data_IF_770913356948
#
_entry.id   IF_770913356948
#
_cell.length_a   1.000
_cell.length_b   1.000
_cell.length_c   1.000
_cell.angle_alpha   90.00
_cell.angle_beta   90.00
_cell.angle_gamma   90.00
#
_symmetry.space_group_name_H-M   'P 1'
#
loop_
_entity.id
_entity.type
_entity.pdbx_description
1 polymer ?
#
# COMPACT_ATOMS: atom_id res chain seq x y z
N UNK A 1 6.98 22.53 49.50
CA UNK A 1 5.76 21.43 48.56
C UNK A 1 5.44 22.23 47.60
N UNK A 2 5.04 21.39 46.90
CA UNK A 2 4.95 21.87 45.16
C UNK A 2 5.50 23.25 44.59
N UNK A 3 6.32 23.41 43.37
CA UNK A 3 5.46 22.75 42.04
C UNK A 3 6.02 23.52 40.66
N UNK A 4 6.31 23.12 39.74
CA UNK A 4 6.06 22.33 38.62
C UNK A 4 7.76 22.58 38.00
N UNK A 5 8.61 21.57 37.44
CA UNK A 5 9.33 21.37 36.22
C UNK A 5 8.64 21.19 34.68
N UNK A 6 9.06 22.43 34.38
CA UNK A 6 8.37 22.63 32.96
C UNK A 6 8.90 21.46 31.59
N UNK A 7 7.57 21.05 31.32
CA UNK A 7 7.56 20.12 30.49
C UNK A 7 7.74 20.60 29.17
N UNK A 8 8.74 21.55 28.69
CA UNK A 8 8.72 21.17 27.26
C UNK A 8 8.01 20.53 26.49
N UNK A 9 6.81 20.62 26.21
CA UNK A 9 6.26 20.23 24.91
C UNK A 9 7.13 20.46 23.18
N UNK A 10 7.49 19.23 23.06
CA UNK A 10 7.79 18.82 21.65
C UNK A 10 6.40 19.37 20.70
N UNK A 11 6.56 20.52 20.54
CA UNK A 11 5.91 20.74 19.11
C UNK A 11 6.74 20.21 17.78
N UNK A 12 6.39 19.01 17.89
CA UNK A 12 6.85 18.33 17.12
C UNK A 12 5.76 18.84 15.34
N UNK A 13 6.74 19.51 14.79
CA UNK A 13 6.03 20.23 13.38
C UNK A 13 5.30 19.16 12.57
N UNK A 14 4.01 18.78 12.75
CA UNK A 14 3.02 18.31 11.63
C UNK A 14 1.43 19.11 12.21
N UNK A 15 2.17 20.54 11.86
CA UNK A 15 1.13 21.44 11.72
C UNK A 15 1.22 22.60 10.66
N UNK A 16 0.65 22.09 9.39
CA UNK A 16 0.25 23.08 8.13
C UNK A 16 0.14 22.71 7.32
N UNK A 17 -1.28 21.57 7.20
CA UNK A 17 -1.91 21.64 5.74
C UNK A 17 -3.29 21.65 5.97
N UNK A 18 -4.31 22.51 6.75
CA UNK A 18 -5.74 22.62 7.63
C UNK A 18 -6.12 23.41 5.92
N UNK A 19 -6.27 22.15 5.03
CA UNK A 19 -7.32 22.68 3.69
C UNK A 19 -9.06 22.52 3.83
N UNK A 20 -9.22 23.71 4.67
CA UNK A 20 -10.74 23.82 4.76
C UNK A 20 -11.03 23.93 3.52
N UNK A 21 -12.02 23.23 3.47
CA UNK A 21 -12.60 22.96 1.94
C UNK A 21 -13.58 21.57 1.77
N UNK A 22 -15.22 22.13 2.51
CA UNK A 22 -15.68 21.04 3.15
C UNK A 22 -15.72 20.28 1.34
N UNK A 23 -14.98 19.33 1.05
CA UNK A 23 -15.02 18.40 -0.03
C UNK A 23 -16.59 17.15 0.22
N UNK A 24 -17.46 17.08 -0.32
CA UNK A 24 -18.25 16.00 -0.02
C UNK A 24 -17.97 14.46 0.11
N UNK A 25 -17.68 13.64 1.28
CA UNK A 25 -17.27 12.63 1.72
C UNK A 25 -17.03 11.73 0.92
N UNK A 26 -17.87 11.83 -0.64
CA UNK A 26 -17.45 10.81 -1.51
C UNK A 26 -16.86 11.06 -2.57
N UNK A 27 -16.17 12.65 -2.59
CA UNK A 27 -15.05 13.31 -3.46
C UNK A 27 -13.44 13.23 -2.94
N UNK A 28 -14.06 13.21 -1.43
CA UNK A 28 -12.43 12.90 -0.82
C UNK A 28 -12.44 11.33 -0.85
N UNK A 29 -13.19 10.46 -1.02
CA UNK A 29 -12.98 9.46 -1.21
C UNK A 29 -12.57 8.90 -2.32
N UNK A 30 -13.49 9.39 -3.37
CA UNK A 30 -13.05 9.35 -4.85
C UNK A 30 -11.22 9.49 -5.22
N UNK A 31 -11.16 10.75 -4.30
CA UNK A 31 -9.59 11.13 -4.75
C UNK A 31 -8.49 10.38 -3.90
N UNK A 32 -9.04 9.60 -3.22
CA UNK A 32 -7.95 8.76 -2.16
C UNK A 32 -8.03 7.75 -2.82
N UNK A 33 -8.93 6.72 -3.54
CA UNK A 33 -9.30 5.45 -4.41
C UNK A 33 -8.07 5.99 -6.25
N UNK A 34 -8.52 7.39 -6.55
CA UNK A 34 -7.33 7.45 -7.63
C UNK A 34 -6.21 7.46 -7.20
N UNK A 35 -6.21 7.94 -5.99
CA UNK A 35 -4.33 8.52 -5.73
C UNK A 35 -3.89 6.68 -5.71
N UNK A 36 -4.38 5.91 -5.05
CA UNK A 36 -4.40 4.54 -4.43
C UNK A 36 -3.92 3.71 -5.47
N UNK A 37 -5.10 3.75 -6.95
CA UNK A 37 -5.14 2.99 -7.92
C UNK A 37 -3.48 3.38 -8.89
N UNK A 38 -3.48 4.81 -8.90
CA UNK A 38 -2.83 5.34 -9.39
C UNK A 38 -1.39 4.80 -8.98
N UNK A 39 -0.80 4.35 -7.81
CA UNK A 39 0.19 4.06 -6.77
C UNK A 39 0.28 2.90 -7.62
N UNK A 40 -0.89 1.89 -7.21
CA UNK A 40 -0.50 0.43 -8.06
C UNK A 40 -0.32 0.46 -9.35
N UNK A 41 -1.26 1.05 -10.13
CA UNK A 41 -0.53 1.36 -11.23
C UNK A 41 0.83 1.63 -12.30
N UNK A 42 1.28 2.58 -11.36
CA UNK A 42 2.71 3.35 -11.59
C UNK A 42 3.79 1.84 -10.77
N UNK A 43 3.14 1.43 -9.60
CA UNK A 43 4.54 0.44 -9.17
C UNK A 43 4.41 -1.20 -10.44
N UNK A 44 2.84 -0.87 -10.78
CA UNK A 44 2.86 -2.39 -11.47
C UNK A 44 3.38 -2.20 -12.99
N UNK A 45 3.85 -1.19 -13.75
CA UNK A 45 4.50 -0.59 -14.58
C UNK A 45 5.76 -0.88 -14.22
N UNK A 46 6.03 -0.36 -13.05
CA UNK A 46 8.22 -0.47 -12.84
C UNK A 46 8.26 -1.56 -12.93
N UNK A 47 7.51 -2.37 -11.82
CA UNK A 47 7.73 -4.26 -11.66
C UNK A 47 7.60 -4.72 -12.72
N UNK A 48 7.03 -4.78 -13.98
CA UNK A 48 6.72 -5.07 -15.43
C UNK A 48 8.05 -4.68 -16.20
N UNK A 49 8.23 -3.76 -16.06
CA UNK A 49 9.90 -2.91 -16.91
C UNK A 49 11.03 -4.02 -16.14
N UNK A 50 11.16 -3.97 -14.68
CA UNK A 50 12.24 -4.26 -13.96
C UNK A 50 12.09 -5.98 -14.40
N UNK A 51 11.31 -6.72 -14.18
CA UNK A 51 11.06 -7.66 -14.31
C UNK A 51 11.24 -8.50 -15.87
N UNK A 52 10.86 -7.77 -17.37
CA UNK A 52 10.99 -7.96 -18.11
C UNK A 52 12.69 -7.74 -18.91
N UNK A 53 13.06 -6.73 -17.74
CA UNK A 53 14.90 -6.63 -18.07
C UNK A 53 15.43 -7.59 -17.01
N UNK A 54 15.29 -7.53 -16.06
CA UNK A 54 16.30 -8.00 -15.10
C UNK A 54 15.58 -9.99 -14.74
N UNK A 55 14.75 -10.37 -15.42
CA UNK A 55 14.36 -11.48 -15.51
C UNK A 55 13.94 -12.54 -14.30
N UNK A 56 14.57 -11.87 -12.89
CA UNK A 56 14.55 -12.45 -11.93
C UNK A 56 13.23 -12.36 -10.31
N UNK A 57 12.86 -13.68 -10.96
CA UNK A 57 12.03 -13.78 -9.67
C UNK A 57 12.12 -13.74 -8.31
N UNK A 58 12.74 -13.17 -7.84
CA UNK A 58 13.12 -12.51 -6.68
C UNK A 58 13.19 -11.16 -6.41
N UNK A 59 13.06 -10.38 -7.40
CA UNK A 59 13.29 -9.47 -7.12
C UNK A 59 11.34 -8.84 -7.53
N UNK A 60 10.54 -9.54 -8.03
CA UNK A 60 9.55 -9.54 -8.42
C UNK A 60 8.55 -9.73 -7.06
N UNK A 61 9.39 -11.00 -5.81
CA UNK A 61 8.62 -11.00 -5.20
C UNK A 61 8.68 -10.35 -4.07
N UNK A 62 9.63 -9.55 -3.96
CA UNK A 62 9.84 -8.27 -3.44
C UNK A 62 9.19 -6.74 -3.62
N UNK A 63 9.70 -6.60 -4.58
CA UNK A 63 8.54 -5.27 -5.21
C UNK A 63 7.31 -5.45 -4.89
N UNK A 64 6.62 -6.92 -4.87
CA UNK A 64 5.12 -6.10 -4.83
C UNK A 64 4.82 -6.26 -3.52
N UNK A 65 5.55 -5.67 -2.48
CA UNK A 65 4.93 -5.47 -1.17
C UNK A 65 5.48 -3.99 -0.81
N UNK A 66 6.14 -3.34 -1.60
CA UNK A 66 6.39 -1.57 -1.67
C UNK A 66 5.03 -1.07 -1.55
N UNK A 67 4.40 -1.32 -2.42
CA UNK A 67 3.00 -0.58 -2.72
C UNK A 67 1.97 -0.62 -2.33
N UNK A 68 1.94 -1.46 -1.19
CA UNK A 68 1.29 -1.50 0.37
C UNK A 68 1.54 -0.10 0.74
N UNK A 69 2.62 0.18 1.60
CA UNK A 69 3.19 1.11 2.13
C UNK A 69 3.22 2.24 0.94
N UNK A 70 3.70 2.65 0.19
CA UNK A 70 3.72 3.56 -0.77
C UNK A 70 2.14 4.37 -0.79
N UNK A 71 1.10 3.41 -0.94
CA UNK A 71 -0.12 3.73 -0.84
C UNK A 71 -0.70 3.78 -0.10
N UNK A 72 -0.46 3.80 1.27
CA UNK A 72 -0.94 3.92 2.62
C UNK A 72 -0.53 5.55 3.07
N UNK A 73 1.17 5.66 2.34
CA UNK A 73 1.60 7.07 2.94
C UNK A 73 0.87 7.73 1.54
N UNK A 74 1.05 7.93 0.44
CA UNK A 74 0.32 8.73 -0.63
C UNK A 74 -1.45 9.32 -0.06
N UNK A 75 -2.02 8.15 0.44
CA UNK A 75 -3.54 8.21 0.49
C UNK A 75 -3.20 9.50 1.86
N UNK A 76 -2.45 8.75 2.91
CA UNK A 76 -2.55 9.49 4.33
C UNK A 76 -2.07 11.03 4.09
N UNK A 77 -1.33 11.02 3.13
CA UNK A 77 -0.83 12.98 2.28
C UNK A 77 -1.72 13.76 1.67
N UNK A 78 -2.94 13.04 1.31
CA UNK A 78 -3.79 13.66 0.13
C UNK A 78 -5.26 13.74 1.52
N UNK A 79 -5.08 12.84 2.54
CA UNK A 79 -6.68 12.57 3.27
C UNK A 79 -6.07 13.85 4.47
N UNK A 80 -7.41 13.71 5.33
CA UNK A 80 -7.06 15.08 6.39
C UNK A 80 -6.69 14.92 7.18
N UNK A 81 -5.66 14.35 7.45
CA UNK A 81 -4.69 13.62 8.49
C UNK A 81 -4.96 13.36 9.27
N UNK A 82 -6.07 12.38 9.85
CA UNK A 82 -6.37 11.99 11.30
C UNK A 82 -5.53 11.43 12.06
N UNK A 83 -5.73 11.04 12.84
CA UNK A 83 -4.61 10.54 14.19
C UNK A 83 -4.43 8.86 13.54
N UNK A 84 -6.42 8.33 13.44
CA UNK A 84 -6.67 7.35 13.37
C UNK A 84 -5.80 6.84 11.61
N UNK A 85 -6.14 7.85 10.58
CA UNK A 85 -5.04 7.39 9.49
C UNK A 85 -3.41 7.40 9.76
N UNK A 86 -3.18 7.70 10.59
CA UNK A 86 -1.32 7.64 10.73
C UNK A 86 -1.55 6.17 11.61
N UNK A 87 -1.95 5.92 12.30
CA UNK A 87 -2.11 4.76 12.73
C UNK A 87 -2.33 3.72 11.92
N UNK A 88 -3.22 3.80 11.33
CA UNK A 88 -3.69 3.13 10.01
C UNK A 88 -2.63 2.92 8.89
N UNK A 89 -1.94 3.63 8.98
CA UNK A 89 -0.42 3.83 8.06
C UNK A 89 0.51 3.43 8.40
N UNK A 90 0.53 3.39 9.95
CA UNK A 90 1.69 2.94 10.55
C UNK A 90 2.04 1.30 10.37
N UNK A 91 0.63 0.62 10.99
CA UNK A 91 0.31 -0.15 11.02
C UNK A 91 0.85 -1.69 9.59
N UNK A 92 0.01 -0.66 8.73
CA UNK A 92 0.61 -0.80 7.09
C UNK A 92 1.90 -1.22 7.10
N UNK A 93 2.36 -0.02 7.40
CA UNK A 93 3.91 -0.04 7.02
C UNK A 93 4.77 -1.03 8.21
N UNK A 94 4.31 -1.68 9.20
CA UNK A 94 4.68 -3.05 10.15
C UNK A 94 4.18 -4.31 9.12
N UNK A 95 2.71 -4.30 8.74
CA UNK A 95 2.29 -5.31 8.02
C UNK A 95 3.55 -5.82 6.89
N UNK A 96 3.49 -4.31 5.91
CA UNK A 96 4.52 -4.37 4.88
C UNK A 96 6.13 -5.14 5.50
N UNK A 97 6.54 -4.77 6.39
CA UNK A 97 7.92 -5.04 6.61
C UNK A 97 8.10 -6.40 7.01
N UNK A 98 6.98 -7.04 7.88
CA UNK A 98 6.87 -8.16 8.30
C UNK A 98 6.35 -9.29 6.75
N UNK A 99 5.38 -8.87 5.98
CA UNK A 99 5.23 -9.64 5.00
C UNK A 99 6.97 -10.04 4.08
N UNK A 100 7.32 -8.73 3.53
CA UNK A 100 8.61 -8.39 2.40
C UNK A 100 9.68 -9.44 3.61
N UNK A 101 9.79 -9.32 5.21
CA UNK A 101 10.74 -10.22 6.14
C UNK A 101 10.75 -11.51 5.87
N UNK A 102 9.56 -12.16 5.44
CA UNK A 102 9.18 -13.36 5.54
C UNK A 102 9.47 -13.90 4.08
N UNK A 103 8.94 -13.25 2.89
CA UNK A 103 9.70 -13.26 1.69
C UNK A 103 10.93 -13.27 1.31
N UNK A 104 11.93 -12.05 2.03
CA UNK A 104 13.11 -12.26 1.50
C UNK A 104 13.91 -13.73 2.19
N UNK A 105 13.69 -13.77 3.19
CA UNK A 105 13.84 -14.79 4.39
C UNK A 105 13.98 -16.02 3.08
N UNK A 106 12.80 -16.27 2.82
CA UNK A 106 12.14 -17.40 1.47
C UNK A 106 12.95 -17.66 0.41
N UNK A 107 13.35 -16.48 0.14
CA UNK A 107 13.77 -16.07 -1.11
C UNK A 107 15.69 -16.58 -0.81
N UNK A 108 15.93 -16.13 -0.10
CA UNK A 108 17.53 -16.97 0.42
C UNK A 108 17.75 -17.88 1.00
N UNK A 109 16.41 -18.30 1.47
CA UNK A 109 16.97 -20.08 1.64
C UNK A 109 16.46 -20.81 0.26
N UNK A 110 15.27 -20.58 -0.58
CA UNK A 110 15.28 -21.50 -1.43
C UNK A 110 16.13 -21.54 -2.49
N UNK A 111 16.99 -20.03 -2.58
CA UNK A 111 17.91 -19.85 -4.06
C UNK A 111 17.00 -19.73 -5.78
N UNK A 112 15.81 -21.05 -5.71
CA UNK A 112 15.41 -20.54 -6.92
C UNK A 112 13.69 -21.24 -6.85
N UNK A 113 12.76 -20.52 -7.13
CA UNK A 113 11.16 -21.34 -6.35
C UNK A 113 10.74 -21.91 -8.01
N UNK A 114 10.77 -23.35 -8.00
CA UNK A 114 10.33 -23.97 -9.37
C UNK A 114 8.63 -23.35 -9.57
N UNK A 115 8.18 -23.05 -8.61
CA UNK A 115 6.64 -22.60 -9.33
C UNK A 115 6.58 -21.62 -11.06
N UNK A 116 7.74 -20.75 -10.65
CA UNK A 116 7.86 -20.13 -12.18
C UNK A 116 8.23 -20.40 -13.03
N UNK A 117 9.00 -21.37 -13.35
CA UNK A 117 9.63 -22.25 -14.39
C UNK A 117 8.40 -22.09 -15.32
N UNK A 118 8.76 -21.61 -16.57
CA UNK A 118 7.44 -21.37 -17.30
C UNK A 118 6.43 -20.14 -17.39
N UNK A 119 6.82 -19.63 -16.93
CA UNK A 119 6.29 -18.72 -16.48
C UNK A 119 6.34 -16.82 -17.01
N UNK A 120 7.82 -16.69 -16.42
CA UNK A 120 8.98 -15.92 -16.77
C UNK A 120 10.18 -16.83 -17.92
N UNK A 121 10.52 -16.01 -18.78
CA UNK A 121 11.49 -16.77 -19.70
C UNK A 121 13.16 -16.77 -18.92
N UNK A 122 13.48 -17.83 -18.75
CA UNK A 122 14.76 -18.54 -18.16
C UNK A 122 16.02 -16.85 -18.93
N UNK A 123 17.04 -16.69 -17.86
CA UNK A 123 18.09 -16.00 -19.12
C UNK A 123 18.51 -16.73 -19.81
N UNK A 124 18.30 -16.54 -21.24
CA UNK A 124 19.14 -17.07 -22.43
C UNK A 124 17.34 -17.81 -23.05
N UNK A 125 16.52 -17.44 -23.10
CA UNK A 125 15.16 -17.61 -23.84
C UNK A 125 14.67 -16.56 -24.70
N UNK A 126 13.97 -16.71 -25.96
CA UNK A 126 13.66 -15.56 -26.44
C UNK A 126 12.42 -15.06 -25.49
N UNK A 127 12.31 -13.92 -25.72
CA UNK A 127 11.33 -13.44 -25.01
C UNK A 127 10.17 -13.12 -26.21
N UNK A 128 9.12 -14.22 -26.47
CA UNK A 128 8.14 -14.21 -27.18
C UNK A 128 6.87 -13.46 -26.83
N UNK A 129 6.02 -12.75 -27.45
CA UNK A 129 5.13 -12.10 -27.28
C UNK A 129 3.98 -13.36 -26.15
N UNK A 130 3.69 -14.07 -26.52
CA UNK A 130 2.80 -15.02 -25.59
C UNK A 130 3.50 -15.14 -23.98
N UNK A 131 4.51 -14.90 -23.93
CA UNK A 131 5.33 -14.63 -22.43
C UNK A 131 5.36 -13.58 -22.03
N UNK A 132 5.31 -12.62 -22.17
CA UNK A 132 4.90 -11.21 -22.39
C UNK A 132 3.26 -10.93 -22.13
N UNK A 133 2.74 -11.24 -22.69
CA UNK A 133 1.40 -11.14 -22.23
C UNK A 133 0.87 -12.02 -21.25
N UNK A 134 1.59 -13.47 -20.75
CA UNK A 134 1.59 -14.19 -19.78
C UNK A 134 2.01 -13.40 -18.40
N UNK A 135 3.16 -12.53 -18.43
CA UNK A 135 3.79 -12.26 -17.59
C UNK A 135 2.87 -10.28 -17.49
N UNK A 136 2.41 -10.06 -18.17
CA UNK A 136 1.42 -8.69 -17.89
C UNK A 136 0.11 -8.92 -17.10
N UNK A 137 0.09 -10.20 -17.89
CA UNK A 137 -1.32 -10.57 -16.56
C UNK A 137 -1.71 -11.28 -15.16
N UNK A 138 -0.12 -11.74 -15.16
CA UNK A 138 0.39 -12.12 -13.31
C UNK A 138 0.53 -10.63 -12.85
N UNK A 139 1.32 -9.64 -13.76
CA UNK A 139 1.39 -8.14 -12.98
C UNK A 139 0.02 -7.32 -12.89
N UNK A 140 -0.96 -7.43 -13.62
CA UNK A 140 -2.57 -6.87 -13.29
C UNK A 140 -3.10 -7.40 -12.40
N UNK A 141 -2.98 -8.87 -12.40
CA UNK A 141 -3.87 -9.37 -11.29
C UNK A 141 -3.25 -9.74 -10.04
N UNK A 142 -1.70 -9.21 -9.72
CA UNK A 142 -0.96 -8.84 -8.46
C UNK A 142 -1.14 -7.52 -8.13
N UNK A 143 -1.59 -6.20 -9.09
CA UNK A 143 -1.72 -4.89 -8.83
C UNK A 143 -3.33 -4.78 -8.46
N UNK A 144 -3.78 -5.61 -8.90
CA UNK A 144 -5.51 -5.33 -8.60
C UNK A 144 -6.05 -5.68 -7.63
N UNK A 145 -5.41 -7.44 -6.70
CA UNK A 145 -5.55 -7.97 -5.60
C UNK A 145 -4.82 -6.45 -4.59
N UNK A 146 -3.61 -6.42 -4.81
CA UNK A 146 -2.76 -5.70 -3.92
C UNK A 146 -3.99 -3.76 -3.60
N UNK A 147 -4.76 -3.59 -4.30
CA UNK A 147 -5.45 -2.54 -4.42
C UNK A 147 -6.60 -3.01 -3.80
N UNK A 148 -7.18 -3.97 -3.92
CA UNK A 148 -8.39 -4.80 -3.08
C UNK A 148 -8.10 -4.45 -1.36
N UNK A 149 -7.11 -5.35 -1.37
CA UNK A 149 -6.50 -5.15 -0.35
C UNK A 149 -6.05 -4.05 0.43
N UNK A 150 -5.60 -3.11 0.23
CA UNK A 150 -5.50 -1.71 0.43
C UNK A 150 -6.87 -0.58 0.70
N UNK A 151 -7.58 -1.17 -0.11
CA UNK A 151 -9.32 0.08 0.23
C UNK A 151 -9.96 -0.30 1.71
N UNK A 152 -9.40 -0.80 2.99
CA UNK A 152 -9.73 -0.46 3.99
C UNK A 152 -9.14 0.66 4.53
N UNK A 153 -7.47 1.14 4.30
CA UNK A 153 -6.70 2.23 4.39
C UNK A 153 -7.18 2.84 3.45
N UNK A 154 -7.26 3.38 2.19
CA UNK A 154 -7.69 4.07 1.38
C UNK A 154 -9.08 4.74 2.37
N UNK A 155 -10.05 4.35 2.68
CA UNK A 155 -10.84 4.55 3.07
C UNK A 155 -10.82 5.38 4.21
N UNK A 156 -9.91 4.92 5.16
CA UNK A 156 -9.61 5.39 6.47
C UNK A 156 -9.33 6.51 6.38
N UNK A 157 -7.99 6.79 5.55
CA UNK A 157 -7.25 7.55 5.41
C UNK A 157 -7.73 8.98 4.48
N UNK A 158 -8.96 8.39 3.84
CA UNK A 158 -9.80 9.72 3.03
C UNK A 158 -10.61 10.15 3.51
N UNK A 159 -11.46 9.59 5.17
CA UNK A 159 -12.44 9.76 5.60
C UNK A 159 -12.65 10.79 7.35
N UNK A 160 -12.16 11.99 7.04
CA UNK A 160 -12.33 13.04 8.25
C UNK A 160 -13.31 12.29 9.66
N UNK A 161 -14.09 11.18 9.50
CA UNK A 161 -15.42 10.77 10.19
C UNK A 161 -14.82 9.52 11.08
N UNK A 162 -13.14 9.11 10.45
CA UNK A 162 -12.62 7.89 11.50
C UNK A 162 -12.26 8.48 12.82
N UNK A 163 -13.32 9.26 13.55
CA UNK A 163 -12.93 9.65 15.20
C UNK A 163 -14.47 8.59 15.62
N UNK A 164 -14.86 8.09 15.13
CA UNK A 164 -16.06 6.68 15.82
C UNK A 164 -14.91 5.60 14.96
N UNK A 165 -15.20 5.10 16.84
CA UNK A 165 -14.93 3.82 17.33
C UNK A 165 -14.32 2.40 16.24
N UNK A 166 -13.89 1.57 16.75
CA UNK A 166 -13.51 0.06 16.43
C UNK A 166 -14.69 -0.57 15.49
N UNK A 167 -16.16 -0.22 16.16
CA UNK A 167 -17.16 -0.63 16.15
C UNK A 167 -18.35 -0.48 14.83
N UNK A 168 -17.53 0.26 14.17
CA UNK A 168 -18.31 0.97 13.06
C UNK A 168 -19.46 -0.30 12.57
N UNK A 169 -19.04 -1.44 12.00
CA UNK A 169 -19.25 -2.68 11.70
C UNK A 169 -20.32 -3.37 12.00
N UNK A 170 -20.38 -3.00 13.53
CA UNK A 170 -21.58 -2.97 14.44
C UNK A 170 -22.73 -1.99 13.93
N UNK A 171 -22.64 -0.81 13.97
CA UNK A 171 -22.99 0.46 13.35
C UNK A 171 -24.02 0.04 11.89
N UNK A 172 -23.79 -0.46 11.18
CA UNK A 172 -24.06 -1.09 10.14
C UNK A 172 -25.11 -1.67 10.27
N UNK A 173 -25.13 -2.64 11.06
CA UNK A 173 -25.88 -3.69 11.86
C UNK A 173 -27.40 -3.16 12.26
N UNK A 174 -27.25 -2.22 12.77
CA UNK A 174 -28.51 -1.49 14.03
C UNK A 174 -29.03 -0.57 13.61
N UNK A 175 -29.22 -0.10 11.80
CA UNK A 175 -29.98 0.50 11.20
C UNK A 175 -30.80 0.02 9.94
N UNK A 176 -31.18 -1.48 10.29
CA UNK A 176 -32.59 -1.81 9.18
C UNK A 176 -33.19 -2.37 10.44
#
# INVERSE_FOLDING_TARGET
MRGKAGFLGGRLLVGGLRRGGGKPMFSTVASGLAVSAGVFAASNALGFGITATTRTHKVADLLSAGPFALSAVATYAVGPGTTAGLVATGLTGLYCIRLTSFLFKRVLKLGKDTRFDGFIPEKGEKMTAAKLMRLGGLWTIMASWGFVVTLPVTIINSTAAATASPLFWVCICGQA
#
